data_IF_490544442998
#
_entry.id   IF_490544442998
#
_cell.length_a   1.000
_cell.length_b   1.000
_cell.length_c   1.000
_cell.angle_alpha   90.00
_cell.angle_beta   90.00
_cell.angle_gamma   90.00
#
_symmetry.space_group_name_H-M   'P 1'
#
loop_
_entity.id
_entity.type
_entity.pdbx_description
1 polymer ?
#
# COMPACT_ATOMS: atom_id res chain seq x y z
N UNK A 1 9.68 -13.43 5.61
CA UNK A 1 7.77 -13.20 5.50
C UNK A 1 7.54 -12.49 4.28
N UNK A 2 6.66 -12.96 3.56
CA UNK A 2 6.14 -12.62 2.72
C UNK A 2 5.34 -11.28 2.52
N UNK A 3 5.07 -10.59 1.73
CA UNK A 3 4.32 -8.98 1.53
C UNK A 3 2.70 -9.56 2.21
N UNK A 4 2.61 -10.85 1.84
CA UNK A 4 0.62 -10.93 1.96
C UNK A 4 0.88 -11.62 3.55
N UNK A 5 1.94 -12.48 3.49
CA UNK A 5 1.89 -12.54 5.66
C UNK A 5 1.80 -11.22 6.58
N UNK A 6 2.60 -10.32 5.86
CA UNK A 6 2.31 -8.87 6.53
C UNK A 6 1.15 -8.52 6.59
N UNK A 7 0.63 -8.61 5.15
CA UNK A 7 -1.16 -7.39 5.23
C UNK A 7 -2.19 -8.46 6.23
N UNK A 8 -1.86 -9.74 5.86
CA UNK A 8 -2.90 -10.69 6.54
C UNK A 8 -2.76 -10.34 8.04
N UNK A 9 -1.23 -10.30 8.83
CA UNK A 9 -1.06 -10.27 10.31
C UNK A 9 -2.21 -8.82 10.58
N UNK A 10 -2.12 -7.76 9.63
CA UNK A 10 -2.54 -6.63 10.09
C UNK A 10 -3.80 -5.97 9.69
N UNK A 11 -4.48 -7.11 8.81
CA UNK A 11 -5.63 -6.86 8.30
C UNK A 11 -6.88 -6.10 8.67
N UNK A 12 -6.75 -6.22 10.96
CA UNK A 12 -7.94 -5.76 10.96
C UNK A 12 -7.33 -4.07 11.26
N UNK A 13 -6.64 -3.63 11.02
CA UNK A 13 -6.15 -1.78 11.21
C UNK A 13 -6.04 -1.65 10.01
N UNK A 14 -6.57 -2.11 8.75
CA UNK A 14 -6.85 -1.42 7.21
C UNK A 14 -7.86 -1.39 6.80
N UNK A 15 -8.41 -0.65 5.92
CA UNK A 15 -9.96 0.10 5.59
C UNK A 15 -9.73 -0.13 3.93
N UNK A 16 -10.81 -0.31 3.83
CA UNK A 16 -11.29 -0.50 2.12
C UNK A 16 -9.93 0.24 1.12
N UNK A 17 -10.14 1.58 1.32
CA UNK A 17 -8.46 2.14 0.81
C UNK A 17 -7.62 1.92 0.84
N UNK A 18 -6.93 1.14 2.24
CA UNK A 18 -5.88 0.56 2.58
C UNK A 18 -5.58 -0.74 1.61
N UNK A 19 -6.92 -1.65 1.44
CA UNK A 19 -7.17 -2.73 0.70
C UNK A 19 -7.24 -2.35 -0.95
N UNK A 20 -7.44 -1.54 -1.27
CA UNK A 20 -7.31 -0.91 -2.78
C UNK A 20 -5.93 -0.71 -3.36
N UNK A 21 -5.41 0.06 -2.16
CA UNK A 21 -4.09 0.08 -2.55
C UNK A 21 -2.98 -1.38 -2.84
N UNK A 22 -2.99 -2.02 -1.57
CA UNK A 22 -2.56 -3.29 -1.88
C UNK A 22 -2.88 -3.57 -2.43
N UNK A 23 -4.04 -4.25 -3.31
CA UNK A 23 -4.28 -4.64 -4.43
C UNK A 23 -3.36 -4.08 -5.15
N UNK A 24 -3.78 -3.03 -5.59
CA UNK A 24 -2.89 -2.08 -6.55
C UNK A 24 -1.68 -2.51 -7.05
N UNK A 25 -0.99 -2.39 -5.53
CA UNK A 25 0.77 -2.78 -5.30
C UNK A 25 0.84 -4.27 -5.48
N UNK A 26 0.04 -5.64 -5.68
CA UNK A 26 0.25 -6.33 -5.60
C UNK A 26 0.28 -7.08 -7.21
N UNK A 27 -0.66 -6.03 -8.10
CA UNK A 27 -0.45 -6.16 -9.05
C UNK A 27 0.30 -5.78 -10.17
N UNK A 28 0.79 -4.64 -9.78
CA UNK A 28 2.25 -3.52 -10.65
C UNK A 28 3.45 -3.71 -9.97
N UNK A 29 3.85 -4.37 -9.10
CA UNK A 29 4.87 -4.88 -7.79
C UNK A 29 6.15 -4.14 -9.26
N UNK A 30 6.33 -4.50 -9.65
CA UNK A 30 7.44 -3.85 -10.81
C UNK A 30 7.65 -2.91 -10.88
N UNK A 31 6.09 -1.79 -11.48
CA UNK A 31 6.05 -0.60 -11.39
C UNK A 31 6.04 0.46 -10.29
N UNK A 32 5.50 0.08 -9.38
CA UNK A 32 5.40 1.14 -8.25
C UNK A 32 7.01 1.14 -7.75
N UNK A 33 8.24 0.29 -7.97
CA UNK A 33 9.33 0.18 -7.16
C UNK A 33 10.18 1.70 -7.81
N UNK A 34 9.02 2.23 -9.53
CA UNK A 34 9.79 2.99 -9.97
C UNK A 34 9.25 4.61 -10.08
N UNK A 35 7.91 4.49 -9.21
CA UNK A 35 7.24 5.50 -9.10
C UNK A 35 7.11 6.53 -7.83
N UNK A 36 7.12 7.52 -7.62
CA UNK A 36 7.14 8.20 -6.54
C UNK A 36 5.46 8.21 -5.72
N UNK A 37 6.02 8.17 -4.25
CA UNK A 37 4.01 8.38 -3.52
C UNK A 37 3.52 9.21 -4.01
N UNK A 38 3.46 10.02 -4.17
CA UNK A 38 2.84 10.89 -4.75
C UNK A 38 2.05 10.51 -6.03
N UNK A 39 3.21 10.06 -6.94
CA UNK A 39 2.27 9.25 -8.24
C UNK A 39 1.07 8.57 -8.01
N UNK A 40 1.66 7.52 -6.55
CA UNK A 40 0.95 6.57 -6.14
C UNK A 40 -0.02 7.01 -6.13
N UNK A 41 -0.46 7.70 -5.40
CA UNK A 41 -1.66 8.58 -4.78
C UNK A 41 -2.71 9.37 -5.79
N UNK A 42 -1.85 9.90 -6.27
CA UNK A 42 -2.74 10.20 -7.71
C UNK A 42 -3.17 8.81 -8.74
N UNK A 43 -2.57 8.00 -8.58
CA UNK A 43 -3.25 6.81 -9.50
C UNK A 43 -4.21 6.37 -9.24
N UNK A 44 -4.74 6.36 -7.54
CA UNK A 44 -5.53 5.42 -6.68
C UNK A 44 -7.17 6.39 -5.99
N UNK A 45 -6.67 7.86 -6.30
CA UNK A 45 -7.27 9.21 -6.39
C UNK A 45 -7.28 9.33 -4.96
N UNK A 46 -6.04 9.40 -4.11
CA UNK A 46 -6.06 8.94 -2.79
C UNK A 46 -4.76 10.29 -2.19
N UNK A 47 -4.49 10.91 -0.93
CA UNK A 47 -3.60 11.34 -0.95
C UNK A 47 -2.38 11.09 -0.02
N UNK A 48 -1.04 11.35 -0.73
CA UNK A 48 0.20 10.82 -0.03
C UNK A 48 0.40 10.25 1.27
N UNK A 49 -0.32 11.06 2.06
CA UNK A 49 -0.42 10.13 3.42
C UNK A 49 -0.92 9.24 3.58
N UNK A 50 -2.04 9.10 2.97
CA UNK A 50 -2.77 7.78 2.79
C UNK A 50 -1.59 6.38 2.90
N UNK A 51 -1.17 6.54 1.80
CA UNK A 51 -0.01 5.71 1.33
C UNK A 51 0.99 5.67 2.34
N UNK A 52 2.14 6.40 3.11
CA UNK A 52 2.71 6.55 3.83
C UNK A 52 2.33 5.72 5.17
N UNK A 53 0.02 6.11 5.73
CA UNK A 53 -0.05 5.33 6.60
C UNK A 53 -0.13 3.89 6.72
N UNK A 54 0.00 3.55 5.45
CA UNK A 54 -0.02 1.92 5.24
C UNK A 54 1.09 1.68 5.32
N UNK A 55 1.91 2.17 5.19
CA UNK A 55 3.57 1.47 5.08
C UNK A 55 3.95 1.74 6.32
N UNK A 56 3.28 2.76 7.59
CA UNK A 56 3.67 2.11 8.84
C UNK A 56 2.66 1.15 9.35
N UNK A 57 1.70 0.85 9.04
CA UNK A 57 1.22 0.06 9.65
C UNK A 57 1.34 -1.42 9.80
N UNK A 58 2.04 -1.91 7.72
CA UNK A 58 2.42 -3.33 7.48
C UNK A 58 3.70 -2.90 7.87
N UNK A 59 4.53 -2.54 8.84
CA UNK A 59 5.67 -2.30 8.93
C UNK A 59 6.66 -2.37 7.83
N UNK A 60 6.70 -1.75 6.62
CA UNK A 60 6.80 -1.83 4.96
C UNK A 60 8.64 -1.08 4.67
N UNK A 61 8.64 -0.56 6.05
CA UNK A 61 10.56 -0.37 6.30
C UNK A 61 10.71 -1.17 7.46
#
# INVERSE_FOLDING_TARGET
MQFQERIQKYEYKLNDTDDQIIEYIINHKQEITNISIQTLASRLYTVPNTIVRLSKISKLT
#
